data_IF_800742772074
#
_entry.id   IF_800742772074
#
_cell.length_a   1.000
_cell.length_b   1.000
_cell.length_c   1.000
_cell.angle_alpha   90.00
_cell.angle_beta   90.00
_cell.angle_gamma   90.00
#
_symmetry.space_group_name_H-M   'P 1'
#
loop_
_entity.id
_entity.type
_entity.pdbx_description
1 polymer ?
#
# COMPACT_ATOMS: atom_id res chain seq x y z
N UNK A 1 -21.23 15.89 0.66
CA UNK A 1 -22.29 14.64 0.09
C UNK A 1 -22.13 13.59 1.51
N UNK A 2 -23.50 13.51 1.44
CA UNK A 2 -23.81 12.36 2.35
C UNK A 2 -23.87 11.06 1.82
N UNK A 3 -23.41 10.39 2.59
CA UNK A 3 -23.29 8.86 1.75
C UNK A 3 -24.10 7.83 2.69
N UNK A 4 -25.22 7.11 1.82
CA UNK A 4 -26.00 6.53 2.54
C UNK A 4 -25.44 5.17 3.21
N UNK A 5 -26.07 4.86 4.31
CA UNK A 5 -25.36 3.55 4.76
C UNK A 5 -25.88 2.25 3.82
N UNK A 6 -27.21 2.55 3.14
CA UNK A 6 -27.36 1.37 2.45
C UNK A 6 -26.32 1.02 1.17
N UNK A 7 -25.93 2.00 0.84
CA UNK A 7 -25.10 2.40 -0.07
C UNK A 7 -23.72 1.57 -0.33
N UNK A 8 -23.02 1.68 1.02
CA UNK A 8 -21.85 1.38 1.77
C UNK A 8 -21.45 0.31 3.01
N UNK A 9 -21.93 -0.54 2.84
CA UNK A 9 -22.30 -2.11 3.35
C UNK A 9 -20.74 -2.42 3.64
N UNK A 10 -20.38 -2.01 5.04
CA UNK A 10 -19.40 -2.47 5.61
C UNK A 10 -18.78 -4.33 4.96
N UNK A 11 -19.06 -4.38 3.93
CA UNK A 11 -18.88 -5.88 3.38
C UNK A 11 -17.47 -6.00 2.04
N UNK A 12 -17.20 -4.34 1.12
CA UNK A 12 -15.85 -4.29 0.18
C UNK A 12 -14.87 -4.56 1.10
N UNK A 13 -13.97 -4.87 -0.04
CA UNK A 13 -12.63 -5.11 0.56
C UNK A 13 -11.78 -3.58 1.19
N UNK A 14 -12.25 -2.29 0.95
CA UNK A 14 -11.91 -1.51 1.38
C UNK A 14 -11.90 -0.95 2.91
N UNK A 15 -13.05 -1.50 2.76
CA UNK A 15 -14.28 -1.14 4.73
C UNK A 15 -13.57 -2.25 5.62
N UNK A 16 -13.56 -3.40 4.80
CA UNK A 16 -12.80 -5.01 5.76
C UNK A 16 -11.51 -4.91 5.70
N UNK A 17 -10.56 -5.03 4.96
CA UNK A 17 -9.31 -5.12 5.00
C UNK A 17 -8.07 -3.76 4.64
N UNK A 18 -8.67 -2.51 3.74
CA UNK A 18 -7.66 -1.33 3.51
C UNK A 18 -7.38 -1.21 5.40
N UNK A 19 -8.58 -0.70 6.49
CA UNK A 19 -8.58 -0.58 7.62
C UNK A 19 -6.96 -1.01 8.19
N UNK A 20 -6.58 -1.95 8.10
CA UNK A 20 -5.91 -3.46 8.80
C UNK A 20 -4.81 -2.35 8.34
N UNK A 21 -3.91 -1.49 7.51
CA UNK A 21 -2.94 -1.06 6.85
C UNK A 21 -2.58 -0.19 8.31
N UNK A 22 -3.59 0.40 9.03
CA UNK A 22 -3.11 1.31 10.23
C UNK A 22 -2.65 0.46 11.52
N UNK A 23 -2.78 -0.83 11.18
CA UNK A 23 -2.53 -1.60 12.32
C UNK A 23 -0.80 -2.21 11.92
N UNK A 24 -0.27 -2.19 10.50
CA UNK A 24 0.86 -2.90 10.57
C UNK A 24 1.86 -1.18 10.50
N UNK A 25 2.56 -1.55 11.64
CA UNK A 25 3.78 -0.68 12.23
C UNK A 25 4.94 -1.17 10.88
N UNK A 26 5.46 -0.13 10.09
CA UNK A 26 6.79 -0.18 9.76
C UNK A 26 8.21 -0.50 10.40
N UNK A 27 9.15 -1.01 10.09
CA UNK A 27 10.51 -1.50 10.83
C UNK A 27 9.93 -1.98 12.53
N UNK A 28 8.87 -2.87 12.52
CA UNK A 28 8.51 -3.20 13.82
C UNK A 28 9.59 -3.88 14.80
N UNK A 29 10.68 -4.12 14.40
CA UNK A 29 11.49 -5.50 14.52
C UNK A 29 12.67 -4.20 14.95
N UNK A 30 12.81 -2.77 14.95
CA UNK A 30 13.65 -1.72 15.02
C UNK A 30 13.22 -0.98 15.71
N UNK A 31 14.31 -0.70 16.94
CA UNK A 31 13.82 0.54 17.48
C UNK A 31 13.87 1.77 16.72
N UNK A 32 12.75 2.63 16.70
CA UNK A 32 12.69 3.95 15.96
C UNK A 32 12.16 4.72 16.47
N UNK A 33 12.73 5.89 16.25
CA UNK A 33 12.12 7.16 17.01
C UNK A 33 10.80 7.34 17.28
N UNK A 34 10.28 7.55 16.01
CA UNK A 34 9.23 8.25 15.67
C UNK A 34 8.08 6.90 14.60
N UNK A 35 7.44 6.36 15.26
CA UNK A 35 7.06 5.28 14.54
C UNK A 35 5.69 5.04 13.67
N UNK A 36 6.05 4.75 12.42
CA UNK A 36 5.07 4.94 10.99
C UNK A 36 4.15 3.73 11.01
N UNK A 37 2.98 3.70 10.73
CA UNK A 37 2.28 2.87 10.03
C UNK A 37 2.42 2.96 8.87
N UNK A 38 1.56 1.45 8.20
CA UNK A 38 1.77 1.29 6.77
C UNK A 38 0.52 2.76 5.70
N UNK A 39 -0.39 2.71 6.54
CA UNK A 39 -1.35 4.09 5.93
C UNK A 39 -0.52 5.36 5.39
N UNK A 40 -0.47 5.73 6.94
CA UNK A 40 0.36 6.98 7.24
C UNK A 40 1.62 6.88 5.74
N UNK A 41 2.20 6.03 6.06
CA UNK A 41 3.75 6.09 5.13
C UNK A 41 2.93 5.87 3.57
N UNK A 42 2.16 5.18 3.58
CA UNK A 42 1.56 4.98 1.84
C UNK A 42 0.97 6.31 1.31
N UNK A 43 0.11 7.43 2.51
CA UNK A 43 -0.55 8.29 2.23
C UNK A 43 0.71 9.41 1.78
N UNK A 44 1.76 9.86 2.70
CA UNK A 44 2.86 10.91 2.47
C UNK A 44 3.72 10.02 1.36
N UNK A 45 4.34 9.21 0.98
CA UNK A 45 4.64 8.52 -0.16
C UNK A 45 3.72 8.74 -1.91
N UNK A 46 2.72 8.82 -1.66
CA UNK A 46 1.80 9.33 -2.64
C UNK A 46 1.91 10.71 -2.78
N UNK A 47 1.10 11.55 -2.19
CA UNK A 47 1.80 12.99 -1.46
C UNK A 47 2.88 13.89 -1.86
N UNK A 48 3.98 12.79 -1.76
CA UNK A 48 5.34 13.36 -2.42
C UNK A 48 5.61 13.10 -4.06
N UNK A 49 4.96 11.93 -4.14
CA UNK A 49 4.87 11.54 -6.22
C UNK A 49 4.31 12.92 -6.40
N UNK A 50 3.07 13.33 -6.05
CA UNK A 50 2.42 14.50 -7.01
C UNK A 50 3.39 15.61 -6.29
N UNK A 51 3.99 16.20 -5.13
CA UNK A 51 5.01 16.79 -4.73
C UNK A 51 6.49 17.20 -6.19
N UNK A 52 6.59 16.32 -6.23
CA UNK A 52 8.07 15.69 -7.38
C UNK A 52 7.21 15.64 -8.97
N UNK A 53 6.18 15.61 -8.85
CA UNK A 53 5.81 15.34 -10.49
C UNK A 53 5.63 16.63 -11.21
N UNK A 54 5.19 17.73 -10.21
CA UNK A 54 5.02 18.98 -10.22
C UNK A 54 6.00 19.54 -10.12
N UNK A 55 7.19 19.43 -9.36
CA UNK A 55 8.69 20.41 -9.13
C UNK A 55 9.14 19.62 -11.10
N UNK A 56 9.19 18.64 -11.39
CA UNK A 56 9.90 18.64 -12.71
C UNK A 56 9.03 18.26 -13.61
N UNK A 57 7.69 18.96 -13.39
CA UNK A 57 6.88 18.83 -14.70
C UNK A 57 6.57 17.71 -15.46
N UNK A 58 6.92 16.50 -14.74
CA UNK A 58 6.05 15.63 -15.44
C UNK A 58 4.74 15.61 -16.01
N UNK A 59 4.24 14.79 -16.62
CA UNK A 59 3.08 14.33 -17.56
C UNK A 59 1.84 14.33 -16.12
N UNK A 60 0.25 14.96 -16.49
CA UNK A 60 -0.20 14.63 -15.32
C UNK A 60 -0.57 12.77 -15.17
N UNK A 61 -1.24 13.03 -16.15
CA UNK A 61 -1.32 11.43 -16.27
C UNK A 61 -0.34 9.92 -15.82
N UNK A 62 1.18 10.34 -16.18
CA UNK A 62 2.10 9.88 -15.54
C UNK A 62 2.34 9.54 -13.86
N UNK A 63 1.75 11.21 -13.56
CA UNK A 63 1.68 11.56 -11.74
C UNK A 63 0.60 10.68 -11.53
N UNK A 64 -0.69 11.09 -11.95
CA UNK A 64 -1.83 10.12 -11.41
C UNK A 64 -1.59 8.75 -11.41
N UNK A 65 -0.78 8.38 -12.10
CA UNK A 65 -0.45 6.54 -12.18
C UNK A 65 0.28 6.52 -11.13
N UNK A 66 1.79 6.86 -10.71
CA UNK A 66 2.12 7.03 -10.15
C UNK A 66 1.84 6.88 -8.36
N UNK A 67 1.26 8.02 -8.24
CA UNK A 67 0.55 8.22 -6.98
C UNK A 67 -0.33 7.28 -6.66
N UNK A 68 -0.96 6.61 -7.68
CA UNK A 68 -2.37 5.42 -7.79
C UNK A 68 -1.12 4.16 -7.04
N UNK A 69 -0.02 3.98 -7.90
CA UNK A 69 0.92 2.81 -7.66
C UNK A 69 1.33 2.60 -5.83
N UNK A 70 1.49 4.02 -5.85
CA UNK A 70 2.06 4.65 -3.89
C UNK A 70 1.16 4.62 -3.33
N UNK A 71 -0.20 4.74 -3.43
CA UNK A 71 -1.25 4.45 -2.74
C UNK A 71 -1.37 3.06 -2.16
N UNK A 72 -0.86 2.39 -3.40
CA UNK A 72 -1.81 1.05 -2.94
C UNK A 72 -0.14 -0.69 -2.89
N UNK A 73 0.92 -0.09 -3.53
CA UNK A 73 1.89 -0.86 -3.79
C UNK A 73 1.77 -2.02 -2.45
N UNK A 74 1.64 -1.39 -1.20
CA UNK A 74 1.90 -2.05 0.15
C UNK A 74 0.49 -2.50 0.96
N UNK A 75 -0.29 -2.66 -0.08
CA UNK A 75 -1.78 -3.22 0.08
C UNK A 75 -1.39 -4.96 0.72
N UNK A 76 -0.86 -5.21 0.11
CA UNK A 76 -0.34 -6.54 -0.12
C UNK A 76 0.07 -7.22 1.51
N UNK A 77 1.12 -6.12 2.10
CA UNK A 77 1.27 -6.17 3.66
C UNK A 77 0.26 -6.30 4.15
N UNK A 78 -1.38 -6.22 4.14
CA UNK A 78 -2.23 -6.36 4.84
C UNK A 78 -2.22 -7.65 5.36
N UNK A 79 -1.58 -8.87 4.49
CA UNK A 79 -2.01 -10.17 4.48
C UNK A 79 -0.34 -10.74 4.71
N UNK A 80 0.67 -9.93 4.71
CA UNK A 80 1.77 -10.84 5.13
C UNK A 80 2.53 -10.07 6.34
N UNK A 81 2.17 -8.63 6.79
CA UNK A 81 2.46 -7.72 7.30
C UNK A 81 3.57 -7.13 7.22
N UNK A 82 4.32 -6.07 8.06
CA UNK A 82 6.04 -5.65 7.84
C UNK A 82 6.94 -6.63 7.60
N UNK A 83 7.29 -7.47 6.76
CA UNK A 83 8.52 -8.57 6.95
C UNK A 83 9.72 -8.10 6.84
N UNK A 84 10.70 -8.17 7.79
CA UNK A 84 12.19 -7.77 8.07
C UNK A 84 13.02 -7.46 7.15
N UNK A 85 13.40 -6.53 6.74
CA UNK A 85 14.63 -6.73 5.17
C UNK A 85 15.34 -7.47 5.51
N UNK A 86 15.86 -7.83 6.47
CA UNK A 86 16.98 -8.69 7.12
C UNK A 86 16.60 -10.34 6.89
N UNK A 87 15.42 -10.55 6.75
CA UNK A 87 15.11 -11.61 6.99
C UNK A 87 14.51 -12.05 5.35
N UNK A 88 14.73 -10.88 4.53
CA UNK A 88 14.41 -10.62 2.65
C UNK A 88 15.64 -10.98 1.95
N UNK A 89 16.92 -10.46 2.62
CA UNK A 89 18.22 -10.35 2.24
C UNK A 89 18.65 -12.06 2.40
N UNK A 90 17.94 -12.47 3.71
CA UNK A 90 18.44 -13.44 4.31
C UNK A 90 18.12 -14.91 3.46
N UNK A 91 16.71 -14.85 3.03
CA UNK A 91 16.20 -15.91 2.19
C UNK A 91 15.50 -15.34 0.79
N UNK A 92 16.26 -15.16 -0.15
CA UNK A 92 15.51 -14.59 -1.22
C UNK A 92 14.48 -15.21 -2.31
N UNK A 93 14.17 -16.46 -1.39
CA UNK A 93 12.75 -17.39 -1.61
C UNK A 93 11.94 -17.06 -0.74
N UNK A 94 11.89 -16.50 0.82
CA UNK A 94 10.81 -16.10 1.24
C UNK A 94 10.37 -14.14 0.68
N UNK A 95 11.21 -13.56 0.09
CA UNK A 95 11.01 -12.53 -0.84
C UNK A 95 10.21 -12.78 -1.78
N UNK A 96 10.98 -13.62 -2.48
CA UNK A 96 9.93 -13.80 -4.28
C UNK A 96 8.79 -14.21 -3.98
N UNK A 97 8.49 -14.89 -2.96
CA UNK A 97 6.87 -15.97 -2.20
C UNK A 97 6.47 -14.63 -2.10
N UNK A 98 6.58 -13.91 -0.78
CA UNK A 98 6.14 -12.74 -0.58
C UNK A 98 5.65 -11.95 -1.36
N UNK A 99 6.24 -11.44 -2.19
CA UNK A 99 6.11 -10.80 -3.36
C UNK A 99 5.18 -10.83 -4.65
N UNK A 100 5.14 -12.34 -4.85
CA UNK A 100 4.21 -13.15 -5.35
C UNK A 100 2.90 -13.17 -5.05
N UNK A 101 2.77 -13.74 -3.69
CA UNK A 101 1.34 -13.75 -3.08
C UNK A 101 0.90 -12.04 -2.58
N UNK A 102 1.72 -11.35 -2.23
CA UNK A 102 0.91 -10.10 -2.16
C UNK A 102 0.47 -9.32 -3.55
N UNK A 103 1.16 -9.32 -4.29
CA UNK A 103 0.58 -9.21 -5.93
C UNK A 103 -0.98 -9.52 -6.45
N UNK A 104 -0.65 -11.14 -6.11
CA UNK A 104 -2.12 -12.48 -6.15
C UNK A 104 -3.21 -11.53 -5.65
N UNK A 105 -3.13 -11.35 -4.61
CA UNK A 105 -4.34 -11.05 -2.84
C UNK A 105 -4.48 -9.24 -3.80
N UNK A 106 -3.53 -8.48 -3.75
CA UNK A 106 -3.82 -7.10 -4.53
C UNK A 106 -4.82 -7.26 -5.73
N UNK A 107 -4.33 -8.18 -6.91
CA UNK A 107 -5.29 -8.52 -7.69
C UNK A 107 -6.77 -9.00 -7.56
N UNK A 108 -6.53 -9.90 -6.83
CA UNK A 108 -7.80 -10.32 -6.42
C UNK A 108 -9.10 -9.46 -5.91
N UNK A 109 -8.01 -9.22 -4.55
CA UNK A 109 -9.13 -7.86 -3.81
C UNK A 109 -9.41 -6.40 -3.90
N UNK A 110 -8.40 -5.69 -4.76
CA UNK A 110 -8.51 -4.71 -5.16
C UNK A 110 -8.18 -4.76 -6.69
N UNK A 111 -9.55 -4.97 -7.20
CA UNK A 111 -9.46 -5.28 -8.92
C UNK A 111 -10.00 -3.58 -9.41
N UNK A 112 -9.98 -2.68 -8.36
CA UNK A 112 -9.95 -1.52 -9.15
C UNK A 112 -8.78 -0.97 -8.79
N UNK A 113 -7.65 -1.55 -8.54
CA UNK A 113 -6.37 -0.87 -9.11
C UNK A 113 -6.04 -1.55 -10.71
N UNK A 114 -6.53 -2.52 -11.27
CA UNK A 114 -6.24 -2.67 -12.54
C UNK A 114 -5.25 -3.64 -13.16
N UNK A 115 -4.41 -3.38 -13.43
CA UNK A 115 -3.27 -4.02 -14.34
C UNK A 115 -2.20 -2.84 -13.73
N UNK A 116 -2.03 -2.05 -13.56
CA UNK A 116 -0.67 -1.51 -12.78
C UNK A 116 0.09 -2.43 -11.77
N UNK A 117 -0.32 -3.32 -11.68
CA UNK A 117 0.53 -4.37 -10.27
C UNK A 117 0.93 -5.55 -11.06
#
# INVERSE_FOLDING_TARGET
>A
MVIGHDKYKLNNVVDKELYKMSNIWRYSSRLIHKPENLAEHSFYVAFKVYELGYTYNIEPERIAKAAKIALCHDCGEIYTGDLPHSLKVYSPEIKKLSEELEVKLISENFKFFGQDF
#
